data_IF_331421982879
#
_entry.id   IF_331421982879
#
_cell.length_a   1.000
_cell.length_b   1.000
_cell.length_c   1.000
_cell.angle_alpha   90.00
_cell.angle_beta   90.00
_cell.angle_gamma   90.00
#
_symmetry.space_group_name_H-M   'P 1'
#
loop_
_entity.id
_entity.type
_entity.pdbx_description
1 polymer ?
#
# COMPACT_ATOMS: atom_id res chain seq x y z
N UNK A 1 35.03 57.04 -26.52
CA UNK A 1 35.87 57.35 -25.05
C UNK A 1 36.00 56.17 -24.42
N UNK A 2 37.10 55.78 -24.17
CA UNK A 2 37.29 54.51 -23.60
C UNK A 2 37.20 54.16 -22.36
N UNK A 3 36.55 52.70 -21.90
CA UNK A 3 37.34 51.80 -20.52
C UNK A 3 36.11 50.80 -19.95
N UNK A 4 36.65 49.77 -19.99
CA UNK A 4 37.55 49.21 -19.29
C UNK A 4 36.40 47.89 -18.41
N UNK A 5 36.44 46.99 -18.98
CA UNK A 5 35.65 46.04 -18.18
C UNK A 5 36.70 44.81 -18.01
N UNK A 6 37.26 44.20 -16.83
CA UNK A 6 38.34 43.82 -16.86
C UNK A 6 38.48 42.16 -17.22
N UNK A 7 39.39 41.53 -18.09
CA UNK A 7 39.21 39.77 -18.05
C UNK A 7 39.04 39.29 -16.70
N UNK A 8 38.41 38.60 -16.84
CA UNK A 8 38.24 37.59 -15.97
C UNK A 8 38.80 36.18 -16.68
N UNK A 9 40.01 35.65 -16.26
CA UNK A 9 41.07 34.33 -16.98
C UNK A 9 40.58 33.17 -17.00
N UNK A 10 39.85 32.83 -17.94
CA UNK A 10 39.14 31.47 -18.40
C UNK A 10 39.99 30.36 -17.79
N UNK A 11 41.13 30.51 -17.14
CA UNK A 11 42.00 29.36 -16.56
C UNK A 11 42.17 28.64 -15.10
N UNK A 12 41.16 29.61 -14.41
CA UNK A 12 40.31 28.99 -13.23
C UNK A 12 39.52 28.35 -12.99
N UNK A 13 38.92 28.47 -14.08
CA UNK A 13 37.59 27.10 -13.84
C UNK A 13 37.49 25.76 -14.55
N UNK A 14 38.97 25.62 -15.32
CA UNK A 14 39.21 24.43 -15.55
C UNK A 14 40.36 23.39 -14.69
N UNK A 15 40.57 24.00 -13.38
CA UNK A 15 41.19 22.84 -12.52
C UNK A 15 40.35 22.33 -11.03
N UNK A 16 38.87 22.81 -11.02
CA UNK A 16 38.25 22.23 -10.83
C UNK A 16 37.59 21.08 -11.20
N UNK A 17 37.65 20.64 -12.68
CA UNK A 17 37.03 19.87 -13.28
C UNK A 17 37.77 18.71 -13.48
N UNK A 18 39.20 18.41 -13.36
CA UNK A 18 39.97 17.13 -13.25
C UNK A 18 40.36 16.81 -12.36
N UNK A 19 40.10 16.79 -11.31
CA UNK A 19 39.89 15.93 -10.16
C UNK A 19 38.57 15.06 -9.77
N UNK A 20 37.58 15.13 -10.42
CA UNK A 20 36.54 13.76 -10.61
C UNK A 20 36.54 13.24 -11.70
N UNK A 21 37.26 12.97 -12.59
CA UNK A 21 37.83 12.01 -13.85
C UNK A 21 38.71 10.86 -13.37
N UNK A 22 38.07 10.27 -12.16
CA UNK A 22 38.80 8.98 -12.03
C UNK A 22 37.24 8.03 -11.43
N UNK A 23 36.70 7.31 -12.15
CA UNK A 23 36.01 6.01 -11.97
C UNK A 23 34.50 6.79 -12.17
N UNK A 24 33.81 6.72 -13.03
CA UNK A 24 32.81 6.36 -13.73
C UNK A 24 32.64 5.25 -13.83
N UNK A 25 33.00 3.59 -13.57
CA UNK A 25 32.47 2.35 -13.44
C UNK A 25 31.06 2.95 -13.75
N UNK A 26 30.70 1.95 -15.00
CA UNK A 26 29.16 2.03 -15.82
C UNK A 26 28.51 1.09 -14.25
N UNK A 27 28.38 1.39 -12.87
CA UNK A 27 27.66 0.05 -12.34
C UNK A 27 25.92 0.18 -13.02
N UNK A 28 25.07 -1.04 -13.17
CA UNK A 28 23.85 -0.32 -14.04
C UNK A 28 23.03 -0.39 -12.58
N UNK A 29 21.59 0.10 -13.28
CA UNK A 29 21.13 0.99 -12.21
C UNK A 29 20.42 -0.29 -11.43
N UNK A 30 20.55 -0.67 -10.49
CA UNK A 30 20.93 -1.82 -9.81
C UNK A 30 19.27 -1.08 -8.42
N UNK A 31 18.53 -1.36 -9.04
CA UNK A 31 17.55 -1.23 -7.90
C UNK A 31 17.74 -1.74 -6.66
N UNK A 32 18.77 -0.69 -6.17
CA UNK A 32 19.05 -1.28 -4.53
C UNK A 32 17.77 -1.30 -3.87
N UNK A 33 16.82 -1.83 -3.62
CA UNK A 33 16.06 -1.91 -2.15
C UNK A 33 16.31 -1.84 -1.37
N UNK A 34 16.12 -0.49 -0.56
CA UNK A 34 16.46 -0.37 0.75
C UNK A 34 15.95 -2.11 1.53
N UNK A 35 17.43 -2.49 2.34
CA UNK A 35 17.31 -3.65 2.57
C UNK A 35 16.41 -3.05 3.98
N UNK A 36 15.10 -3.03 4.27
CA UNK A 36 14.12 -2.22 5.26
C UNK A 36 13.72 -3.50 5.41
N UNK A 37 15.00 -4.66 6.46
CA UNK A 37 14.33 -5.74 6.81
C UNK A 37 13.34 -5.34 7.91
N UNK A 38 12.16 -5.06 7.51
CA UNK A 38 10.97 -4.40 8.07
C UNK A 38 11.21 -5.97 9.39
N UNK A 39 11.12 -5.46 10.49
CA UNK A 39 11.04 -6.81 12.18
C UNK A 39 9.23 -7.31 11.85
N UNK A 40 9.00 -6.99 10.51
CA UNK A 40 7.57 -7.51 9.60
C UNK A 40 7.06 -8.84 10.43
N UNK A 41 7.96 -9.96 10.45
CA UNK A 41 8.12 -10.93 11.14
C UNK A 41 6.71 -11.31 12.17
N UNK A 42 6.86 -10.03 12.63
CA UNK A 42 5.51 -10.28 13.85
C UNK A 42 4.22 -9.39 13.19
N UNK A 43 3.82 -10.62 12.18
CA UNK A 43 2.06 -10.34 12.39
C UNK A 43 1.32 -9.25 13.07
N UNK A 44 0.56 -9.37 12.23
CA UNK A 44 -0.63 -8.50 12.71
C UNK A 44 -1.25 -8.47 13.76
N UNK A 45 -0.68 -7.96 15.14
CA UNK A 45 -0.58 -7.73 16.57
C UNK A 45 -2.00 -7.96 16.79
N UNK A 46 -3.04 -7.45 16.11
CA UNK A 46 -4.21 -8.01 16.40
C UNK A 46 -5.21 -9.44 15.89
N UNK A 47 -5.20 -10.44 16.97
CA UNK A 47 -5.79 -11.61 16.35
C UNK A 47 -6.96 -11.31 15.60
N UNK A 48 -7.32 -12.11 14.45
CA UNK A 48 -8.84 -11.69 13.98
C UNK A 48 -9.26 -12.98 14.33
N UNK A 49 -10.00 -12.88 15.45
CA UNK A 49 -11.37 -13.33 16.53
C UNK A 49 -12.29 -14.66 15.58
N UNK A 50 -12.67 -13.51 14.33
CA UNK A 50 -13.49 -13.95 13.28
C UNK A 50 -13.35 -15.36 12.29
N UNK A 51 -11.83 -15.13 12.46
CA UNK A 51 -11.15 -16.75 11.48
C UNK A 51 -10.21 -17.43 12.36
N UNK A 52 -10.38 -17.06 13.73
CA UNK A 52 -9.54 -17.99 14.67
C UNK A 52 -10.44 -19.84 14.87
N UNK A 53 -9.53 -20.72 14.33
CA UNK A 53 -10.05 -21.86 14.17
C UNK A 53 -10.54 -22.37 12.80
N UNK A 54 -10.23 -21.94 12.01
CA UNK A 54 -10.57 -22.08 10.02
C UNK A 54 -9.34 -23.06 10.14
N UNK A 55 -9.47 -24.09 9.55
CA UNK A 55 -8.86 -24.79 9.36
C UNK A 55 -7.76 -24.35 8.15
N UNK A 56 -6.38 -24.23 8.31
CA UNK A 56 -5.70 -23.95 7.23
C UNK A 56 -4.95 -22.53 7.40
N UNK A 57 -5.20 -21.63 7.92
CA UNK A 57 -5.39 -20.13 8.63
C UNK A 57 -4.63 -20.15 9.90
N UNK A 58 -3.60 -20.03 9.91
CA UNK A 58 -2.43 -20.32 10.97
C UNK A 58 -1.67 -18.46 11.49
N UNK A 59 -1.27 -18.46 10.07
CA UNK A 59 -0.39 -17.39 9.65
C UNK A 59 -1.14 -16.06 9.24
N UNK A 60 -0.73 -15.04 9.20
CA UNK A 60 -0.95 -14.06 8.64
C UNK A 60 -0.85 -14.00 6.96
N UNK A 61 0.17 -15.18 6.83
CA UNK A 61 0.35 -15.19 4.97
C UNK A 61 -0.90 -15.75 4.61
N UNK A 62 -0.98 -17.05 5.21
CA UNK A 62 -2.39 -17.69 5.41
C UNK A 62 -3.64 -16.91 4.88
N UNK A 63 -3.72 -15.85 6.09
CA UNK A 63 -4.90 -14.84 5.85
C UNK A 63 -5.09 -14.44 4.72
N UNK A 64 -3.86 -13.66 4.43
CA UNK A 64 -3.79 -12.63 3.65
C UNK A 64 -4.15 -13.63 2.08
N UNK A 65 -3.50 -14.80 1.93
CA UNK A 65 -3.43 -15.59 0.79
C UNK A 65 -5.73 -15.72 0.89
N UNK A 66 -5.83 -16.24 1.96
CA UNK A 66 -7.41 -16.12 1.72
C UNK A 66 -8.26 -14.83 1.59
N UNK A 67 -7.84 -13.98 2.18
CA UNK A 67 -8.20 -12.66 1.64
C UNK A 67 -8.27 -12.39 0.08
N UNK A 68 -7.17 -12.86 -0.48
CA UNK A 68 -7.25 -12.77 -2.17
C UNK A 68 -7.61 -13.70 -2.90
N UNK A 69 -8.18 -15.20 -2.50
CA UNK A 69 -8.44 -16.28 -2.74
C UNK A 69 -10.32 -16.47 -3.19
N UNK A 70 -10.64 -16.12 -1.46
CA UNK A 70 -11.87 -15.91 -1.01
C UNK A 70 -12.38 -14.79 -0.67
N UNK A 71 -12.35 -13.59 -1.62
CA UNK A 71 -12.61 -12.20 -1.06
C UNK A 71 -14.01 -11.92 -0.42
N UNK A 72 -15.32 -13.06 -0.81
CA UNK A 72 -16.52 -12.37 -0.63
C UNK A 72 -16.87 -13.27 0.89
N UNK A 73 -16.12 -14.19 1.61
CA UNK A 73 -16.57 -14.95 1.89
C UNK A 73 -15.44 -14.04 3.37
N UNK A 74 -14.21 -14.04 2.92
CA UNK A 74 -13.22 -12.90 4.07
C UNK A 74 -14.36 -12.03 4.37
N UNK A 75 -14.41 -10.88 3.39
CA UNK A 75 -14.75 -9.31 3.88
C UNK A 75 -16.27 -9.37 3.86
N UNK A 76 -17.10 -10.26 3.71
CA UNK A 76 -18.55 -10.91 4.32
C UNK A 76 -18.53 -10.84 5.61
N UNK A 77 -17.91 -12.07 6.09
CA UNK A 77 -17.56 -12.56 7.57
C UNK A 77 -17.03 -11.13 8.64
N UNK A 78 -16.29 -10.40 8.06
CA UNK A 78 -15.63 -9.72 8.48
C UNK A 78 -17.01 -8.05 8.38
N UNK A 79 -17.63 -7.73 7.74
CA UNK A 79 -18.46 -6.84 7.42
C UNK A 79 -19.98 -7.14 8.13
N UNK A 80 -20.54 -8.65 8.91
CA UNK A 80 -21.29 -8.56 9.66
C UNK A 80 -20.94 -8.78 10.72
N UNK A 81 -19.64 -9.03 11.29
CA UNK A 81 -19.03 -8.95 12.32
C UNK A 81 -19.22 -7.75 12.69
N UNK A 82 -18.23 -6.54 12.04
CA UNK A 82 -18.10 -5.38 12.83
C UNK A 82 -18.90 -4.30 12.54
N UNK A 83 -19.68 -4.66 11.37
CA UNK A 83 -20.83 -3.60 11.41
C UNK A 83 -22.34 -3.92 11.72
N UNK A 84 -23.27 -2.79 12.50
CA UNK A 84 -24.01 -3.20 12.36
C UNK A 84 -24.96 -2.84 11.30
N UNK A 85 -25.81 -4.08 10.85
CA UNK A 85 -26.43 -3.35 9.00
C UNK A 85 -27.90 -3.22 9.59
N UNK A 86 -28.32 -2.29 9.25
CA UNK A 86 -29.84 -2.26 9.18
C UNK A 86 -30.82 -3.34 8.35
N UNK A 87 -30.33 -3.16 7.10
CA UNK A 87 -30.66 -4.32 6.86
C UNK A 87 -29.03 -5.15 6.08
N UNK A 88 -29.13 -6.46 6.00
CA UNK A 88 -27.72 -7.32 5.40
C UNK A 88 -27.48 -7.17 4.05
N UNK A 89 -26.36 -7.20 3.32
CA UNK A 89 -25.96 -6.89 2.14
C UNK A 89 -26.19 -8.07 1.04
N UNK A 90 -26.60 -8.26 -0.38
CA UNK A 90 -26.64 -9.75 -0.75
C UNK A 90 -24.90 -9.65 -1.46
N UNK A 91 -25.00 -8.68 -2.07
CA UNK A 91 -23.42 -9.11 -2.24
C UNK A 91 -22.06 -8.38 -1.81
N UNK A 92 -21.16 -9.09 -1.79
CA UNK A 92 -20.21 -8.57 -1.13
C UNK A 92 -19.07 -7.82 -2.33
N UNK A 93 -18.73 -7.90 -3.03
CA UNK A 93 -18.00 -6.78 -4.07
C UNK A 93 -18.85 -7.36 -5.82
N UNK A 94 -18.83 -6.02 -6.31
CA UNK A 94 -18.96 -5.95 -7.61
C UNK A 94 -18.58 -5.10 -7.95
N UNK A 95 -17.23 -5.81 -8.61
CA UNK A 95 -16.34 -4.55 -9.27
C UNK A 95 -15.32 -5.10 -10.46
N UNK A 96 -15.73 -4.21 -11.45
CA UNK A 96 -14.56 -4.16 -12.83
C UNK A 96 -14.22 -3.08 -12.80
N UNK A 97 -13.00 -2.86 -12.99
CA UNK A 97 -11.88 -2.17 -12.99
C UNK A 97 -11.44 -1.55 -14.32
N UNK A 98 -11.77 -2.41 -15.25
CA UNK A 98 -11.97 -1.84 -17.17
C UNK A 98 -12.87 -0.74 -16.78
N UNK A 99 -14.10 -0.96 -16.57
CA UNK A 99 -14.98 0.15 -16.70
C UNK A 99 -15.34 0.91 -15.36
N UNK A 100 -14.43 0.98 -14.27
CA UNK A 100 -14.43 1.78 -12.77
C UNK A 100 -15.67 1.36 -12.43
N UNK A 101 -16.18 0.57 -11.80
CA UNK A 101 -17.20 0.34 -11.34
C UNK A 101 -16.45 -0.60 -10.31
N UNK A 102 -16.74 0.11 -9.17
CA UNK A 102 -16.29 -0.38 -8.19
C UNK A 102 -17.90 -0.45 -6.90
N UNK A 103 -18.16 -1.73 -6.44
CA UNK A 103 -19.57 -1.59 -5.62
C UNK A 103 -18.84 -2.26 -4.37
N UNK A 104 -19.77 -1.99 -2.89
CA UNK A 104 -19.20 -2.70 -1.81
C UNK A 104 -20.55 -2.74 -1.26
N UNK A 105 -20.93 -4.44 -0.69
CA UNK A 105 -21.80 -4.20 0.88
C UNK A 105 -23.11 -4.34 -0.05
N UNK A 106 -23.51 -4.40 -1.73
CA UNK A 106 -24.69 -4.18 -2.34
C UNK A 106 -26.10 -4.44 -1.35
N UNK A 107 -27.11 -3.77 -1.64
CA UNK A 107 -28.40 -3.58 -1.10
C UNK A 107 -28.36 -3.21 0.50
N UNK A 108 -27.25 -3.45 1.12
CA UNK A 108 -27.08 -3.35 2.62
C UNK A 108 -26.95 -2.20 2.68
N UNK A 109 -27.84 -1.33 3.89
CA UNK A 109 -28.12 -0.07 4.44
C UNK A 109 -27.28 -0.26 5.75
N UNK A 110 -26.79 0.92 6.51
CA UNK A 110 -26.38 0.89 7.80
C UNK A 110 -26.73 2.45 7.89
N UNK A 111 -26.55 3.11 9.02
CA UNK A 111 -25.99 3.87 9.63
C UNK A 111 -25.01 4.51 10.13
N UNK A 112 -23.90 5.00 10.03
CA UNK A 112 -22.42 5.11 10.65
C UNK A 112 -22.38 5.77 12.14
N UNK A 113 -23.40 6.90 12.12
CA UNK A 113 -23.75 7.18 13.84
C UNK A 113 -24.87 6.59 14.46
N UNK A 114 -25.26 5.56 13.91
CA UNK A 114 -26.66 4.84 14.33
C UNK A 114 -25.97 3.82 15.82
N UNK A 115 -26.65 3.81 16.73
CA UNK A 115 -27.14 3.11 17.60
C UNK A 115 -28.51 1.87 17.26
N UNK A 116 -27.77 1.21 16.50
CA UNK A 116 -29.03 0.34 16.08
C UNK A 116 -29.49 -0.57 17.27
N UNK A 117 -30.41 -0.82 18.10
CA UNK A 117 -31.16 -1.35 19.16
C UNK A 117 -32.51 -2.14 18.30
N UNK A 118 -31.80 -3.75 18.08
CA UNK A 118 -33.22 -4.69 17.75
C UNK A 118 -33.68 -4.91 19.31
N UNK A 119 -35.29 -4.50 18.72
CA UNK A 119 -36.45 -5.19 19.43
C UNK A 119 -36.24 -6.32 20.14
#
# INVERSE_FOLDING_TARGET
>A
MAAVGKLLNRSRLLGYYKKFQGAISLAPAYIACRNYSSPSSQICTTPIAEFEGKPGINTYQDLYKFSLSEPDEFWGTLARSRLQWMQDFDQVTDSDMNQGRISWFRNGKLNVSGKYKPN
#
